data_IF_638952546896
#
_entry.id   IF_638952546896
#
_cell.length_a   1.000
_cell.length_b   1.000
_cell.length_c   1.000
_cell.angle_alpha   90.00
_cell.angle_beta   90.00
_cell.angle_gamma   90.00
#
_symmetry.space_group_name_H-M   'P 1'
#
loop_
_entity.id
_entity.type
_entity.pdbx_description
1 polymer ?
#
# COMPACT_ATOMS: atom_id res chain seq x y z
N UNK A 1 -3.61 -15.40 -7.22
CA UNK A 1 -2.90 -13.94 -7.54
C UNK A 1 -1.62 -14.38 -6.46
N UNK A 2 -0.58 -13.68 -7.50
CA UNK A 2 0.83 -13.85 -6.92
C UNK A 2 1.03 -12.92 -5.96
N UNK A 3 2.23 -13.41 -5.67
CA UNK A 3 3.02 -12.27 -4.52
C UNK A 3 3.41 -10.87 -4.98
N UNK A 4 3.91 -11.08 -6.12
CA UNK A 4 4.25 -9.87 -7.02
C UNK A 4 3.04 -9.29 -7.30
N UNK A 5 1.47 -9.66 -8.31
CA UNK A 5 0.75 -9.30 -8.30
C UNK A 5 -0.06 -8.11 -7.07
N UNK A 6 0.26 -8.88 -5.65
CA UNK A 6 0.00 -8.40 -4.24
C UNK A 6 0.20 -7.20 -3.93
N UNK A 7 1.63 -7.40 -4.34
CA UNK A 7 2.56 -6.03 -4.37
C UNK A 7 2.31 -5.00 -4.52
N UNK A 8 1.90 -5.22 -6.69
CA UNK A 8 1.79 -3.98 -7.16
C UNK A 8 0.43 -3.44 -6.99
N UNK A 9 -0.51 -4.40 -6.83
CA UNK A 9 -1.82 -4.21 -7.09
C UNK A 9 -2.10 -2.69 -5.23
N UNK A 10 -0.87 -3.37 -4.30
CA UNK A 10 -0.72 -2.29 -3.21
C UNK A 10 -0.29 -1.12 -3.24
N UNK A 11 0.81 -1.38 -4.03
CA UNK A 11 1.23 0.15 -4.54
C UNK A 11 0.56 0.96 -5.47
N UNK A 12 -0.29 -0.34 -6.43
CA UNK A 12 -1.25 1.17 -7.12
C UNK A 12 -2.48 1.65 -6.14
N UNK A 13 -3.01 0.76 -5.48
CA UNK A 13 -3.73 1.23 -4.29
C UNK A 13 -3.28 2.79 -3.26
N UNK A 14 -1.87 2.62 -2.70
CA UNK A 14 -1.24 3.49 -2.13
C UNK A 14 -1.10 4.33 -2.72
N UNK A 15 0.01 4.57 -3.98
CA UNK A 15 -0.20 5.70 -4.92
C UNK A 15 -1.51 6.45 -5.28
N UNK A 16 -2.56 5.79 -5.24
CA UNK A 16 -3.68 6.17 -5.13
C UNK A 16 -4.21 6.99 -4.51
N UNK A 17 -3.86 6.95 -3.03
CA UNK A 17 -3.83 7.22 -2.03
C UNK A 17 -3.42 8.53 -1.56
N UNK A 18 -2.45 8.38 -1.61
CA UNK A 18 -1.39 10.01 -2.13
C UNK A 18 -1.98 10.53 -3.16
N UNK A 19 -1.99 10.54 -4.45
CA UNK A 19 -2.40 11.43 -5.27
C UNK A 19 -4.12 12.18 -4.79
N UNK A 20 -4.54 11.51 -4.10
CA UNK A 20 -5.61 12.23 -3.52
C UNK A 20 -5.26 13.28 -2.35
N UNK A 21 -4.32 12.37 -1.76
CA UNK A 21 -3.86 13.54 -0.58
C UNK A 21 -3.39 14.72 -1.32
N UNK A 22 -2.53 14.82 -2.24
CA UNK A 22 -1.91 16.11 -2.91
C UNK A 22 -3.06 16.70 -3.65
N UNK A 23 -4.22 16.96 -3.41
CA UNK A 23 -5.00 17.76 -4.23
C UNK A 23 -5.67 18.64 -3.08
N UNK A 24 -5.08 19.62 -3.69
CA UNK A 24 -5.27 20.83 -2.27
C UNK A 24 -7.17 20.82 -2.18
N UNK A 25 -7.38 19.72 -1.88
CA UNK A 25 -9.14 19.68 -1.15
C UNK A 25 -9.36 20.22 0.28
N UNK A 26 -9.96 21.20 0.52
CA UNK A 26 -9.90 21.31 1.86
C UNK A 26 -11.04 20.28 3.26
N UNK A 27 -11.02 18.96 2.08
CA UNK A 27 -11.52 18.34 3.28
C UNK A 27 -10.67 16.73 3.46
N UNK A 28 -9.04 17.20 2.82
CA UNK A 28 -8.00 16.36 3.19
C UNK A 28 -7.86 15.90 4.68
N UNK A 29 -7.77 14.99 5.27
CA UNK A 29 -7.36 15.02 6.44
C UNK A 29 -6.45 13.66 6.57
N UNK A 30 -4.94 14.18 7.32
CA UNK A 30 -4.46 13.68 6.52
C UNK A 30 -3.88 12.41 7.63
N UNK A 31 -4.48 12.28 8.86
CA UNK A 31 -4.91 11.29 9.64
C UNK A 31 -5.66 9.69 9.14
N UNK A 32 -6.91 10.31 8.06
CA UNK A 32 -7.38 9.46 7.47
C UNK A 32 -7.02 8.78 6.85
N UNK A 33 -6.05 9.44 5.39
CA UNK A 33 -5.31 9.06 4.48
C UNK A 33 -4.34 8.36 4.84
N UNK A 34 -3.51 8.67 6.08
CA UNK A 34 -2.83 7.62 7.15
C UNK A 34 -3.50 6.48 7.08
N UNK A 35 -4.50 6.31 7.71
CA UNK A 35 -5.60 5.20 8.25
C UNK A 35 -5.31 4.45 6.79
N UNK A 36 -5.49 4.76 5.58
CA UNK A 36 -6.00 3.89 4.95
C UNK A 36 -4.72 3.29 3.99
N UNK A 37 -4.16 4.27 4.40
CA UNK A 37 -2.84 3.39 3.77
C UNK A 37 -2.20 2.45 4.51
N UNK A 38 -2.18 2.48 5.91
CA UNK A 38 -1.97 1.75 6.67
C UNK A 38 -3.03 0.34 6.22
N UNK A 39 -3.87 0.22 6.18
CA UNK A 39 -4.90 -0.56 6.12
C UNK A 39 -4.66 -1.34 4.67
N UNK A 40 -4.18 -0.71 3.97
CA UNK A 40 -3.47 -1.27 2.66
C UNK A 40 -2.60 -2.11 2.81
N UNK A 41 -1.52 -1.42 3.65
CA UNK A 41 -0.09 -1.78 3.26
C UNK A 41 -0.09 -2.56 4.21
N UNK A 42 -0.64 -2.91 5.78
CA UNK A 42 -0.77 -3.84 6.59
C UNK A 42 -1.65 -5.40 6.44
N UNK A 43 -2.33 -5.14 5.21
CA UNK A 43 -2.99 -6.54 5.47
C UNK A 43 -2.16 -7.42 5.16
N UNK A 44 -2.78 -8.67 6.40
CA UNK A 44 -1.80 -10.03 6.49
C UNK A 44 -1.26 -10.78 5.04
N UNK A 45 -2.10 -10.79 4.57
CA UNK A 45 -1.78 -11.27 2.75
C UNK A 45 -0.70 -10.52 1.94
N UNK A 46 -0.33 -8.95 2.40
CA UNK A 46 0.56 -8.74 1.23
C UNK A 46 1.91 -8.69 2.35
N UNK A 47 1.47 -8.30 3.74
CA UNK A 47 2.92 -8.68 4.41
C UNK A 47 3.74 -9.75 4.19
N UNK A 48 2.45 -11.19 4.57
CA UNK A 48 3.31 -12.25 4.04
C UNK A 48 4.02 -12.27 2.54
N UNK A 49 2.93 -11.80 1.29
CA UNK A 49 4.01 -11.97 0.23
C UNK A 49 4.93 -11.23 -0.29
N UNK A 50 4.90 -10.04 0.85
CA UNK A 50 6.25 -8.68 0.38
C UNK A 50 7.37 -9.48 1.31
N UNK A 51 6.67 -10.30 2.58
CA UNK A 51 8.17 -11.20 2.93
C UNK A 51 8.72 -12.24 2.19
N UNK A 52 8.20 -13.01 1.44
CA UNK A 52 8.16 -13.94 0.47
C UNK A 52 9.33 -13.30 -0.57
N UNK A 53 8.97 -12.34 -1.07
CA UNK A 53 9.49 -11.91 -2.05
C UNK A 53 11.28 -11.27 -1.60
N UNK A 54 10.81 -10.40 -0.49
CA UNK A 54 12.30 -10.22 0.08
C UNK A 54 13.32 -11.36 0.22
N UNK A 55 12.84 -12.17 0.76
CA UNK A 55 13.11 -13.80 0.67
C UNK A 55 14.12 -14.14 -0.11
N UNK A 56 13.50 -14.10 -1.37
CA UNK A 56 13.90 -14.44 -3.04
C UNK A 56 14.53 -13.29 -3.21
N UNK A 57 14.85 -12.06 -3.06
CA UNK A 57 15.78 -11.23 -3.40
C UNK A 57 16.49 -11.12 -2.27
N UNK A 58 17.06 -12.16 -1.52
CA UNK A 58 17.92 -11.43 -0.64
C UNK A 58 18.91 -13.04 -1.07
N UNK A 59 19.93 -12.56 -1.66
CA UNK A 59 21.15 -13.57 -1.54
C UNK A 59 22.50 -12.80 -1.23
#
# INVERSE_FOLDING_TARGET
MTDQELALQAVSEAQRILEEYLQPLPQNNERRIFDRLVEVLERPDLVVAVGRLQQRSSL
#
